data_IF_909693259643
#
_entry.id   IF_909693259643
#
_cell.length_a   1.000
_cell.length_b   1.000
_cell.length_c   1.000
_cell.angle_alpha   90.00
_cell.angle_beta   90.00
_cell.angle_gamma   90.00
#
_symmetry.space_group_name_H-M   'P 1'
#
loop_
_entity.id
_entity.type
_entity.pdbx_description
1 polymer ?
#
# COMPACT_ATOMS: atom_id res chain seq x y z
N UNK A 1 -3.91 -21.91 -7.26
CA UNK A 1 -3.22 -20.88 -7.09
C UNK A 1 -1.99 -20.28 -7.07
N UNK A 2 -1.41 -20.43 -8.43
CA UNK A 2 0.07 -20.24 -8.85
C UNK A 2 0.15 -19.43 -10.04
N UNK A 3 -1.01 -18.88 -10.77
CA UNK A 3 -0.85 -18.62 -12.14
C UNK A 3 -0.67 -16.50 -12.76
N UNK A 4 -0.76 -16.26 -11.53
CA UNK A 4 -1.05 -14.64 -10.87
C UNK A 4 0.45 -14.32 -10.41
N UNK A 5 1.49 -15.35 -9.91
CA UNK A 5 2.94 -14.85 -9.74
C UNK A 5 3.62 -14.66 -11.16
N UNK A 6 2.88 -15.29 -12.39
CA UNK A 6 3.93 -15.11 -13.72
C UNK A 6 3.65 -13.83 -14.32
N UNK A 7 2.83 -13.47 -13.97
CA UNK A 7 2.21 -12.16 -15.21
C UNK A 7 3.11 -10.85 -14.72
N UNK A 8 3.19 -10.75 -13.62
CA UNK A 8 4.20 -9.46 -13.07
C UNK A 8 5.88 -9.82 -13.17
N UNK A 9 6.17 -11.07 -13.39
CA UNK A 9 8.02 -11.57 -13.20
C UNK A 9 8.63 -10.40 -14.19
N UNK A 10 9.79 -9.67 -13.49
CA UNK A 10 10.83 -9.01 -14.13
C UNK A 10 9.97 -7.85 -14.57
N UNK A 11 8.52 -7.09 -13.90
CA UNK A 11 8.09 -5.98 -14.68
C UNK A 11 8.56 -4.81 -13.06
N UNK A 12 7.89 -3.44 -13.27
CA UNK A 12 8.24 -2.33 -12.72
C UNK A 12 6.86 -2.55 -12.18
N UNK A 13 6.45 -2.72 -10.92
CA UNK A 13 5.15 -2.78 -10.42
C UNK A 13 4.77 -1.40 -9.74
N UNK A 14 3.64 -0.37 -9.91
CA UNK A 14 3.04 0.78 -9.44
C UNK A 14 2.03 0.22 -7.97
N UNK A 15 2.31 0.44 -6.77
CA UNK A 15 0.85 0.04 -6.15
C UNK A 15 0.58 1.30 -5.18
N UNK A 16 -1.13 1.71 -5.86
CA UNK A 16 -1.70 2.48 -5.15
C UNK A 16 -2.53 1.58 -4.00
N UNK A 17 -2.49 2.30 -2.60
CA UNK A 17 -3.14 2.18 -2.15
C UNK A 17 -4.12 3.58 -1.64
N UNK A 18 -5.42 3.18 -0.58
CA UNK A 18 -6.87 3.75 -0.11
C UNK A 18 -7.42 3.02 0.55
N UNK A 19 -7.73 3.88 1.97
CA UNK A 19 -9.12 3.35 3.08
C UNK A 19 -10.24 3.84 2.60
N UNK A 20 -11.11 3.53 2.76
CA UNK A 20 -12.80 3.78 2.21
C UNK A 20 -13.46 3.20 3.52
N UNK A 21 -14.36 4.08 3.80
CA UNK A 21 -15.78 3.15 4.91
C UNK A 21 -15.52 4.11 6.29
N UNK A 22 -15.94 2.59 6.99
CA UNK A 22 -16.04 3.00 8.42
C UNK A 22 -14.03 2.96 9.29
N UNK A 23 -13.98 3.59 10.27
CA UNK A 23 -12.59 3.49 10.75
C UNK A 23 -12.60 2.32 11.72
N UNK A 24 -11.74 1.05 10.94
CA UNK A 24 -11.51 -0.54 11.53
C UNK A 24 -10.05 -0.13 12.76
N UNK A 25 -9.99 -0.85 13.52
CA UNK A 25 -8.92 -0.75 14.24
C UNK A 25 -7.71 -1.43 13.64
N UNK A 26 -7.90 -2.14 12.18
CA UNK A 26 -6.86 -3.35 11.36
C UNK A 26 -6.65 -2.44 10.18
N UNK A 27 -7.07 -1.38 9.60
CA UNK A 27 -6.41 -0.63 8.40
C UNK A 27 -5.23 -0.77 8.16
N UNK A 28 -4.65 0.25 9.22
CA UNK A 28 -3.30 0.58 9.48
C UNK A 28 -2.23 -0.90 9.19
N UNK A 29 -2.94 -2.22 10.15
CA UNK A 29 -2.28 -3.48 9.47
C UNK A 29 -2.57 -3.97 8.68
N UNK A 30 -3.59 -3.97 7.93
CA UNK A 30 -4.21 -3.94 6.21
C UNK A 30 -3.04 -3.72 5.44
N UNK A 31 -2.53 -2.12 5.63
CA UNK A 31 -1.57 -1.06 5.17
C UNK A 31 -0.14 -2.03 4.91
N UNK A 32 0.36 -1.93 5.89
CA UNK A 32 1.32 -2.42 6.73
C UNK A 32 2.05 -4.05 5.69
N UNK A 33 0.69 -4.64 6.02
CA UNK A 33 1.09 -6.19 5.27
C UNK A 33 1.13 -6.15 4.15
N UNK A 34 0.15 -5.58 3.45
CA UNK A 34 0.40 -5.39 1.84
C UNK A 34 1.56 -5.03 1.47
N UNK A 35 2.14 -3.79 1.87
CA UNK A 35 3.17 -3.46 1.45
C UNK A 35 4.32 -3.69 1.60
N UNK A 36 4.37 -4.81 3.10
CA UNK A 36 5.46 -5.69 3.22
C UNK A 36 5.32 -7.27 2.22
N UNK A 37 4.34 -7.71 1.52
CA UNK A 37 4.24 -8.70 0.52
C UNK A 37 4.94 -7.81 -0.51
N UNK A 38 4.43 -6.72 -0.97
CA UNK A 38 5.69 -6.15 -2.29
C UNK A 38 6.44 -5.88 -2.27
N UNK A 39 7.09 -5.26 -1.25
CA UNK A 39 8.35 -4.89 -1.18
C UNK A 39 9.45 -6.59 -0.88
N UNK A 40 8.72 -7.56 -0.40
CA UNK A 40 9.40 -9.44 -0.04
C UNK A 40 9.23 -9.63 -2.09
N UNK A 41 8.33 -9.39 -2.51
CA UNK A 41 8.16 -9.79 -3.85
C UNK A 41 9.12 -8.79 -5.01
N UNK A 42 9.36 -7.47 -4.50
CA UNK A 42 10.66 -6.73 -4.94
C UNK A 42 11.96 -7.29 -4.47
N UNK A 43 12.36 -7.65 -3.27
CA UNK A 43 13.91 -8.49 -2.71
C UNK A 43 13.75 -9.97 -3.25
N UNK A 44 12.62 -9.90 -3.11
CA UNK A 44 12.95 -11.90 -3.78
C UNK A 44 13.45 -11.54 -5.26
N UNK A 45 13.50 -10.99 -6.00
CA UNK A 45 13.50 -10.43 -7.67
C UNK A 45 12.49 -10.86 -8.36
N UNK A 46 10.84 -11.19 -7.85
CA UNK A 46 9.76 -11.37 -8.57
C UNK A 46 9.81 -10.38 -9.49
N UNK A 47 9.89 -9.43 -8.65
CA UNK A 47 9.22 -7.93 -9.20
C UNK A 47 10.93 -7.20 -9.49
N UNK A 48 10.98 -6.16 -10.83
CA UNK A 48 12.24 -5.58 -11.06
C UNK A 48 12.26 -4.24 -10.66
N UNK A 49 11.14 -4.20 -10.04
CA UNK A 49 11.20 -2.29 -9.81
C UNK A 49 9.04 -2.23 -8.75
N UNK A 50 9.29 -1.38 -7.87
CA UNK A 50 8.41 -1.30 -6.80
C UNK A 50 8.25 0.70 -6.69
N UNK A 51 6.75 1.10 -7.11
CA UNK A 51 6.42 1.78 -6.44
C UNK A 51 5.41 1.69 -5.55
N UNK A 52 5.33 2.39 -4.47
CA UNK A 52 4.19 2.44 -3.55
C UNK A 52 3.66 3.81 -3.00
N UNK A 53 2.88 3.99 -3.60
CA UNK A 53 1.78 5.16 -3.41
C UNK A 53 0.53 5.43 -2.39
N UNK A 54 0.69 6.27 -1.53
CA UNK A 54 -0.90 5.83 -0.60
C UNK A 54 -1.50 7.20 -0.97
N UNK A 55 -2.84 7.05 -1.00
CA UNK A 55 -3.90 8.56 -1.34
C UNK A 55 -4.20 8.71 -0.31
N UNK A 56 -4.22 9.93 0.42
CA UNK A 56 -4.55 10.45 1.37
C UNK A 56 -6.03 11.24 1.60
N UNK A 57 -6.70 10.53 2.41
CA UNK A 57 -8.27 10.85 2.98
C UNK A 57 -9.12 9.80 2.01
N UNK A 58 -8.74 8.16 1.51
CA UNK A 58 -9.82 7.25 0.69
C UNK A 58 -9.63 7.94 -0.71
N UNK A 59 -11.11 8.05 -0.92
CA UNK A 59 -11.24 8.10 -2.43
C UNK A 59 -11.30 9.69 -3.03
N UNK A 60 -11.06 10.68 -1.76
CA UNK A 60 -11.45 12.12 -2.06
C UNK A 60 -10.08 12.28 -2.67
N UNK A 61 -8.59 11.82 -1.77
CA UNK A 61 -7.08 11.76 -2.40
C UNK A 61 -6.90 10.73 -3.99
N UNK A 62 -7.72 10.11 -4.03
CA UNK A 62 -7.46 9.23 -5.16
C UNK A 62 -8.17 10.31 -6.50
N UNK A 63 -9.37 10.72 -6.25
CA UNK A 63 -9.98 11.64 -7.40
C UNK A 63 -9.15 13.01 -7.36
N UNK A 64 -8.73 13.82 -6.33
CA UNK A 64 -7.95 15.03 -6.67
C UNK A 64 -6.11 14.74 -6.83
N UNK A 65 -6.34 13.46 -6.69
CA UNK A 65 -4.37 12.81 -7.36
C UNK A 65 -3.61 13.56 -5.42
N UNK A 66 -4.06 13.54 -4.75
CA UNK A 66 -3.94 13.85 -3.59
C UNK A 66 -3.13 12.30 -3.11
N UNK A 67 -1.58 12.49 -2.67
CA UNK A 67 -0.96 11.35 -2.48
C UNK A 67 0.74 11.37 -2.39
N UNK A 68 0.98 10.56 -1.31
CA UNK A 68 2.43 10.46 -1.32
C UNK A 68 3.02 9.20 -2.06
N UNK A 69 4.44 9.19 -2.56
CA UNK A 69 5.33 8.22 -3.01
C UNK A 69 5.85 7.70 -1.58
N UNK A 70 6.01 6.72 -1.00
CA UNK A 70 7.16 6.22 0.24
C UNK A 70 8.16 5.89 -0.82
N UNK A 71 9.51 6.57 0.00
CA UNK A 71 10.75 6.44 -0.48
C UNK A 71 11.22 4.91 -0.24
N UNK A 72 11.74 4.09 -1.01
CA UNK A 72 12.54 2.35 -0.82
C UNK A 72 13.48 2.62 0.91
N UNK A 73 13.99 3.24 1.40
CA UNK A 73 14.75 3.65 2.52
C UNK A 73 13.69 3.66 3.53
N UNK A 74 12.53 3.70 3.36
CA UNK A 74 11.19 4.54 4.58
C UNK A 74 10.11 2.75 4.58
N UNK A 75 10.11 1.84 3.71
CA UNK A 75 9.64 0.68 3.72
C UNK A 75 9.58 0.12 4.59
N UNK A 76 10.65 -0.38 5.42
CA UNK A 76 10.83 -1.01 6.59
C UNK A 76 10.30 -0.58 7.84
N UNK A 77 10.15 1.00 8.03
CA UNK A 77 9.43 1.74 8.81
C UNK A 77 7.59 1.51 8.95
N UNK A 78 7.20 1.05 7.84
CA UNK A 78 5.82 0.39 7.56
C UNK A 78 5.08 -0.58 8.81
N UNK A 79 6.40 -1.02 8.94
CA UNK A 79 5.98 -2.08 9.70
C UNK A 79 5.45 -1.27 11.60
N UNK A 80 5.92 -0.44 11.64
CA UNK A 80 5.35 0.56 12.62
C UNK A 80 3.71 0.86 12.60
N UNK A 81 3.36 0.61 11.69
CA UNK A 81 1.74 0.62 11.23
C UNK A 81 0.81 -0.23 11.64
N UNK A 82 1.38 -1.20 12.24
CA UNK A 82 0.96 -2.29 12.83
C UNK A 82 0.48 -2.53 14.21
N UNK A 83 0.71 -1.25 15.18
CA UNK A 83 0.45 -0.72 16.67
C UNK A 83 -0.24 -0.13 16.12
N UNK A 84 -0.64 1.03 15.39
CA UNK A 84 -1.51 2.05 15.36
C UNK A 84 -3.02 1.91 14.86
N UNK A 85 -3.71 2.18 15.48
CA UNK A 85 -5.38 2.35 14.95
C UNK A 85 -5.41 2.78 14.16
N UNK A 86 -6.91 2.39 13.65
CA UNK A 86 -7.42 2.85 12.22
C UNK A 86 -6.87 3.05 10.85
N UNK A 87 -6.48 4.55 10.08
CA UNK A 87 -6.09 4.60 9.09
C UNK A 87 -4.96 5.68 9.01
N UNK A 88 -3.81 5.21 8.93
CA UNK A 88 -2.73 6.56 9.09
C UNK A 88 -2.79 7.35 7.85
N UNK A 89 -3.00 6.87 6.65
CA UNK A 89 -3.91 7.75 5.41
C UNK A 89 -4.96 8.31 5.19
N UNK A 90 -5.62 8.37 6.58
CA UNK A 90 -7.17 8.93 6.57
C UNK A 90 -8.34 7.78 5.67
N UNK A 91 -9.62 8.75 6.01
CA UNK A 91 -10.53 7.77 5.47
C UNK A 91 -11.69 8.64 4.53
N UNK A 92 -12.25 8.05 3.44
CA UNK A 92 -13.78 8.58 3.19
C UNK A 92 -15.09 7.86 3.38
N UNK A 93 -15.86 8.31 4.06
CA UNK A 93 -16.95 7.71 3.75
C UNK A 93 -17.78 8.34 2.24
N UNK A 94 -17.51 8.43 1.42
CA UNK A 94 -17.32 8.49 -0.23
C UNK A 94 -17.43 7.49 -0.75
N UNK A 95 -18.95 6.69 -1.44
CA UNK A 95 -18.73 5.77 -2.29
C UNK A 95 -18.88 6.18 -3.42
#
# INVERSE_FOLDING_TARGET
MSHQANVLKGTHVNVAMMTSGGLAPCLSSSIAQLARCWVQSYREGTISGLTLRMYLGGYKGMVTGDSIVIPEHQWDSLDSLNTVGGSPIGNSRVK
#
